data_IF_302025396723
#
_entry.id   IF_302025396723
#
_cell.length_a   1.000
_cell.length_b   1.000
_cell.length_c   1.000
_cell.angle_alpha   90.00
_cell.angle_beta   90.00
_cell.angle_gamma   90.00
#
_symmetry.space_group_name_H-M   'P 1'
#
loop_
_entity.id
_entity.type
_entity.pdbx_description
1 polymer ?
#
# COMPACT_ATOMS: atom_id res chain seq x y z
N UNK A 1 2.17 1.41 21.30
CA UNK A 1 2.71 2.32 20.08
C UNK A 1 3.42 1.41 18.51
N UNK A 2 4.82 0.74 19.34
CA UNK A 2 5.52 -0.04 18.26
C UNK A 2 4.67 -0.25 16.77
N UNK A 3 3.68 -1.89 17.75
CA UNK A 3 2.96 -2.36 16.46
C UNK A 3 2.18 -2.26 15.71
N UNK A 4 1.23 -0.62 16.66
CA UNK A 4 0.35 0.26 15.80
C UNK A 4 1.20 1.25 14.50
N UNK A 5 2.18 1.31 14.29
CA UNK A 5 3.12 1.78 13.74
C UNK A 5 3.16 0.57 12.26
N UNK A 6 3.48 -0.90 12.65
CA UNK A 6 3.80 -2.25 11.94
C UNK A 6 3.10 -2.48 10.92
N UNK A 7 1.38 -2.09 11.73
CA UNK A 7 0.21 -2.52 11.27
C UNK A 7 -0.27 -0.93 9.79
N UNK A 8 0.09 -0.21 10.31
CA UNK A 8 -0.36 1.46 9.69
C UNK A 8 0.37 0.86 8.21
N UNK A 9 1.95 0.44 8.48
CA UNK A 9 3.34 0.76 6.94
C UNK A 9 2.74 -0.37 6.55
N UNK A 10 2.29 -1.62 7.26
CA UNK A 10 1.63 -2.52 5.87
C UNK A 10 0.97 -2.40 5.36
N UNK A 11 -0.17 -1.81 5.90
CA UNK A 11 -1.50 -1.46 5.15
C UNK A 11 -1.32 -0.24 4.42
N UNK A 12 -0.39 0.66 4.42
CA UNK A 12 0.34 1.40 3.02
C UNK A 12 0.63 1.05 2.22
N UNK A 13 1.71 -0.27 2.24
CA UNK A 13 2.08 -1.29 0.98
C UNK A 13 1.02 -1.16 0.11
N UNK A 14 0.35 -2.53 1.17
CA UNK A 14 -0.81 -3.19 0.45
C UNK A 14 -1.77 -1.77 -0.59
N UNK A 15 -2.24 -0.82 -0.05
CA UNK A 15 -2.78 0.55 -0.59
C UNK A 15 -1.66 0.76 -1.60
N UNK A 16 -0.71 0.60 -1.59
CA UNK A 16 0.18 1.06 -3.17
C UNK A 16 -0.07 0.22 -3.97
N UNK A 17 0.26 -1.36 -3.49
CA UNK A 17 0.18 -2.86 -4.83
C UNK A 17 -1.18 -2.60 -5.33
N UNK A 18 -2.53 -2.57 -4.60
CA UNK A 18 -3.71 -2.17 -5.32
C UNK A 18 -3.70 -1.13 -5.91
N UNK A 19 -3.24 -0.19 -5.60
CA UNK A 19 -4.01 1.11 -6.60
C UNK A 19 -2.55 1.26 -8.26
N UNK A 20 -1.45 0.80 -7.41
CA UNK A 20 -0.49 0.44 -8.90
C UNK A 20 -1.05 -0.65 -9.65
N UNK A 21 -1.48 -2.15 -9.34
CA UNK A 21 -2.38 -3.14 -9.74
C UNK A 21 -3.00 -2.72 -10.50
N UNK A 22 -3.70 -2.27 -9.94
CA UNK A 22 -5.47 -1.84 -10.65
C UNK A 22 -5.98 -0.93 -11.79
N UNK A 23 -4.64 0.39 -11.24
CA UNK A 23 -5.35 1.58 -11.51
C UNK A 23 -4.04 2.27 -12.49
N UNK A 24 -2.72 1.52 -12.23
CA UNK A 24 -1.76 2.12 -12.68
C UNK A 24 -0.99 3.45 -12.16
N UNK A 25 -1.42 3.98 -11.06
CA UNK A 25 -1.22 5.27 -10.32
C UNK A 25 -0.31 5.02 -9.71
N UNK A 26 0.60 6.00 -9.43
CA UNK A 26 1.61 6.10 -8.55
C UNK A 26 1.66 6.83 -7.29
N UNK A 27 2.20 6.74 -6.25
CA UNK A 27 2.21 7.07 -4.85
C UNK A 27 3.04 8.45 -5.47
N UNK A 28 2.91 9.62 -4.49
CA UNK A 28 3.60 11.09 -4.34
C UNK A 28 4.20 11.36 -3.06
N UNK A 29 3.11 10.57 -2.43
CA UNK A 29 3.34 11.18 -1.11
C UNK A 29 3.10 9.95 0.15
N UNK A 30 3.40 10.31 1.54
CA UNK A 30 2.34 9.70 2.62
C UNK A 30 3.01 10.14 4.10
N UNK A 31 2.02 9.89 4.78
CA UNK A 31 2.38 10.35 6.23
C UNK A 31 1.89 8.99 7.03
N UNK A 32 2.26 9.04 8.18
CA UNK A 32 2.16 8.12 9.07
C UNK A 32 2.47 7.91 10.35
N UNK A 33 0.74 7.97 11.46
CA UNK A 33 0.51 7.79 12.89
C UNK A 33 0.17 6.55 12.87
N UNK A 34 0.01 6.19 14.14
CA UNK A 34 -0.23 4.82 14.72
C UNK A 34 -2.10 4.96 14.67
N UNK A 35 -2.28 3.70 13.97
CA UNK A 35 -3.38 3.54 13.46
C UNK A 35 -4.10 4.08 12.55
N UNK A 36 -3.06 5.81 11.71
CA UNK A 36 -3.69 6.59 11.12
C UNK A 36 -2.71 6.41 9.69
N UNK A 37 -3.12 6.63 8.50
CA UNK A 37 -2.22 6.96 7.62
C UNK A 37 -2.62 7.89 6.34
N UNK A 38 -1.91 8.45 6.03
CA UNK A 38 -2.51 9.02 4.01
C UNK A 38 -1.33 8.75 3.22
N UNK A 39 -1.75 8.58 2.33
CA UNK A 39 -1.32 8.48 1.03
C UNK A 39 -1.52 9.30 -0.13
N UNK A 40 -0.95 9.67 -1.18
CA UNK A 40 -1.13 10.45 -1.94
C UNK A 40 -0.63 10.09 -3.05
N UNK A 41 -1.94 9.73 -3.89
CA UNK A 41 -1.89 9.30 -5.46
C UNK A 41 -2.19 10.25 -6.74
N UNK A 42 -1.61 10.20 -8.00
CA UNK A 42 -2.06 10.66 -9.08
C UNK A 42 -3.11 9.87 -9.67
N UNK A 43 -4.19 10.64 -9.21
CA UNK A 43 -5.71 9.92 -9.95
C UNK A 43 -5.77 11.02 -11.12
N UNK A 44 -6.66 11.13 -12.09
CA UNK A 44 -7.56 11.94 -12.90
C UNK A 44 -8.83 12.69 -12.42
N UNK A 45 -9.78 11.25 -11.38
CA UNK A 45 -10.20 11.53 -10.99
C UNK A 45 -10.72 10.47 -10.11
N UNK A 46 -11.20 11.45 -8.69
CA UNK A 46 -11.53 9.98 -8.21
C UNK A 46 -12.92 10.23 -7.26
N UNK A 47 -13.59 8.84 -6.92
CA UNK A 47 -14.99 9.25 -6.71
C UNK A 47 -15.25 8.41 -5.37
N UNK A 48 -16.29 8.40 -4.70
CA UNK A 48 -16.46 7.79 -3.66
C UNK A 48 -16.78 6.28 -3.97
N UNK A 49 -17.08 5.95 -5.45
CA UNK A 49 -17.04 4.35 -5.63
C UNK A 49 -15.92 3.74 -6.00
N UNK A 50 -15.20 4.33 -6.54
CA UNK A 50 -13.48 3.99 -6.44
C UNK A 50 -12.50 3.87 -5.13
N UNK A 51 -13.27 4.92 -4.08
CA UNK A 51 -12.62 4.75 -2.76
C UNK A 51 -13.42 3.11 -2.20
N UNK A 52 -14.17 3.07 -2.53
CA UNK A 52 -15.46 1.56 -1.85
C UNK A 52 -14.65 0.21 -2.59
N UNK A 53 -14.32 -0.07 -4.00
CA UNK A 53 -13.52 -0.58 -4.61
C UNK A 53 -12.27 -0.75 -4.12
N UNK A 54 -11.33 0.27 -3.61
CA UNK A 54 -10.17 0.41 -3.74
C UNK A 54 -10.03 -0.78 -2.16
N UNK A 55 -10.60 0.15 -1.38
CA UNK A 55 -10.97 -0.64 0.44
C UNK A 55 -11.59 -1.84 0.03
N UNK A 56 -12.13 -2.33 -0.39
CA UNK A 56 -12.53 -3.65 -1.05
C UNK A 56 -11.21 -4.72 -1.46
N UNK A 57 -10.50 -4.19 -1.91
CA UNK A 57 -9.64 -4.93 -2.73
C UNK A 57 -8.44 -5.08 -1.72
N UNK A 58 -7.93 -3.96 -1.14
CA UNK A 58 -6.88 -3.86 0.04
C UNK A 58 -7.85 -4.94 1.01
N UNK A 59 -8.94 -5.08 1.74
CA UNK A 59 -9.18 -5.40 2.60
C UNK A 59 -9.26 -7.30 2.43
N UNK A 60 -9.21 -7.76 0.95
CA UNK A 60 -8.88 -9.18 0.67
C UNK A 60 -7.70 -9.20 0.50
N UNK A 61 -6.66 -8.46 0.15
CA UNK A 61 -5.32 -8.93 0.59
C UNK A 61 -4.72 -8.99 1.65
N UNK A 62 -5.28 -7.91 3.01
CA UNK A 62 -5.32 -8.22 3.98
C UNK A 62 -5.47 -9.72 4.53
N UNK A 63 -6.72 -10.11 3.87
CA UNK A 63 -7.68 -11.08 4.68
C UNK A 63 -6.30 -12.74 4.00
N UNK A 64 -6.06 -12.08 2.61
CA UNK A 64 -5.19 -13.07 2.15
C UNK A 64 -3.66 -13.70 3.22
N UNK A 65 -3.79 -12.61 4.13
CA UNK A 65 -2.18 -13.29 5.09
C UNK A 65 -1.21 -13.48 4.45
N UNK A 66 -0.51 -12.70 3.44
CA UNK A 66 0.64 -12.86 2.36
C UNK A 66 2.06 -12.71 3.23
N UNK A 67 2.64 -13.57 2.95
CA UNK A 67 4.09 -13.36 4.11
C UNK A 67 4.63 -12.18 3.75
N UNK A 68 5.42 -11.63 4.39
CA UNK A 68 5.97 -10.08 4.54
C UNK A 68 7.46 -11.00 4.44
N UNK A 69 8.51 -10.52 3.77
CA UNK A 69 10.02 -10.74 4.09
C UNK A 69 10.67 -9.52 3.91
N UNK A 70 11.55 -8.96 4.45
CA UNK A 70 12.44 -8.10 4.25
C UNK A 70 14.17 -8.42 4.12
N UNK A 71 14.95 -8.62 2.92
CA UNK A 71 16.41 -8.62 2.51
C UNK A 71 16.93 -7.38 2.10
N UNK A 72 18.19 -7.19 2.27
CA UNK A 72 19.17 -6.50 2.24
C UNK A 72 19.77 -7.08 0.78
N UNK A 73 19.98 -6.29 -0.17
CA UNK A 73 20.37 -6.95 -1.86
C UNK A 73 21.22 -5.39 -2.45
N UNK A 74 22.10 -5.85 -3.60
CA UNK A 74 22.60 -5.22 -4.39
C UNK A 74 21.24 -4.85 -4.52
N UNK A 75 21.80 -3.55 -5.32
CA UNK A 75 20.93 -2.78 -6.19
C UNK A 75 20.14 -3.29 -7.17
N UNK A 76 21.28 -3.66 -8.33
CA UNK A 76 21.28 -4.80 -9.57
C UNK A 76 20.14 -5.70 -9.26
N UNK A 77 20.48 -6.81 -8.53
CA UNK A 77 19.69 -7.83 -8.27
C UNK A 77 18.11 -7.67 -7.28
N UNK A 78 18.38 -6.60 -6.84
CA UNK A 78 16.90 -6.48 -6.45
C UNK A 78 15.90 -5.85 -7.66
N UNK A 79 16.19 -5.37 -8.75
CA UNK A 79 15.83 -5.02 -9.86
C UNK A 79 15.33 -6.41 -10.51
N UNK A 80 16.04 -7.82 -10.43
CA UNK A 80 15.49 -8.72 -11.17
C UNK A 80 14.23 -9.19 -10.58
N UNK A 81 13.45 -9.19 -9.61
CA UNK A 81 12.55 -9.15 -8.63
C UNK A 81 11.47 -8.47 -9.11
#
# INVERSE_FOLDING_TARGET
RRYALMRTHTAMHILCGVVFRDFGALVTGGDMEPLHGRMDFEFESLTKDLVSVIEEAVNREVAAARPVKVAILPREEAFQI
#
